data_IF_361642942872
#
_entry.id   IF_361642942872
#
_cell.length_a   1.000
_cell.length_b   1.000
_cell.length_c   1.000
_cell.angle_alpha   90.00
_cell.angle_beta   90.00
_cell.angle_gamma   90.00
#
_symmetry.space_group_name_H-M   'P 1'
#
loop_
_entity.id
_entity.type
_entity.pdbx_description
1 polymer ?
#
# COMPACT_ATOMS: atom_id res chain seq x y z
N UNK A 1 -19.89 -32.12 -23.48
CA UNK A 1 -18.75 -32.39 -23.99
C UNK A 1 -18.89 -33.11 -25.36
N UNK A 2 -18.30 -32.41 -26.74
CA UNK A 2 -18.59 -33.09 -27.79
C UNK A 2 -17.80 -34.34 -28.01
N UNK A 3 -17.54 -35.15 -28.78
CA UNK A 3 -16.82 -36.29 -29.21
C UNK A 3 -15.25 -35.85 -29.82
N UNK A 4 -15.28 -34.65 -30.21
CA UNK A 4 -13.78 -33.84 -30.71
C UNK A 4 -13.44 -33.22 -29.33
N UNK A 5 -14.20 -32.85 -28.04
CA UNK A 5 -13.45 -32.55 -26.62
C UNK A 5 -13.18 -33.95 -26.21
N UNK A 6 -13.51 -35.29 -26.31
CA UNK A 6 -13.16 -36.40 -25.70
C UNK A 6 -11.97 -37.39 -26.56
N UNK A 7 -12.02 -36.84 -27.29
CA UNK A 7 -10.63 -37.38 -28.23
C UNK A 7 -9.52 -36.63 -27.94
N UNK A 8 -9.71 -35.39 -27.79
CA UNK A 8 -8.58 -34.35 -27.24
C UNK A 8 -8.02 -34.68 -25.92
N UNK A 9 -9.27 -34.52 -25.23
CA UNK A 9 -8.56 -35.08 -23.90
C UNK A 9 -7.98 -36.70 -23.52
N UNK A 10 -8.16 -37.18 -24.52
CA UNK A 10 -7.51 -38.66 -24.47
C UNK A 10 -6.11 -38.76 -25.28
N UNK A 11 -6.03 -37.86 -26.26
CA UNK A 11 -4.62 -37.63 -26.63
C UNK A 11 -3.77 -37.00 -25.48
N UNK A 12 -4.23 -36.16 -25.09
CA UNK A 12 -3.27 -35.06 -23.81
C UNK A 12 -2.35 -36.20 -22.44
N UNK A 13 -3.58 -37.39 -21.93
CA UNK A 13 -3.86 -38.40 -21.00
C UNK A 13 -2.54 -38.95 -21.57
N UNK A 14 -2.77 -39.36 -22.76
CA UNK A 14 -1.50 -40.29 -23.67
C UNK A 14 -0.22 -39.96 -24.01
N UNK A 15 -0.34 -38.29 -24.16
CA UNK A 15 0.90 -37.88 -24.24
C UNK A 15 1.34 -37.71 -22.62
N UNK A 16 0.95 -37.70 -21.59
CA UNK A 16 1.58 -37.69 -20.42
C UNK A 16 0.74 -35.91 -19.45
N UNK A 17 0.38 -35.09 -20.55
CA UNK A 17 -0.36 -34.01 -20.12
C UNK A 17 -1.49 -34.61 -18.82
N UNK A 18 -0.90 -34.57 -17.47
CA UNK A 18 -1.97 -34.85 -16.37
C UNK A 18 -2.14 -33.60 -15.59
N UNK A 19 -2.62 -32.43 -16.22
CA UNK A 19 -2.85 -31.26 -15.74
C UNK A 19 -4.13 -31.38 -16.25
N UNK A 20 -5.25 -31.13 -15.47
CA UNK A 20 -6.23 -30.64 -15.72
C UNK A 20 -7.03 -28.94 -15.39
N UNK A 21 -5.62 -28.05 -15.12
CA UNK A 21 -5.85 -26.94 -15.22
C UNK A 21 -5.67 -26.43 -16.76
N UNK A 22 -6.46 -25.81 -17.38
CA UNK A 22 -6.23 -24.85 -18.76
C UNK A 22 -5.03 -23.93 -18.84
N UNK A 23 -4.30 -24.22 -20.06
CA UNK A 23 -3.69 -23.17 -20.39
C UNK A 23 -3.84 -21.66 -20.17
N UNK A 24 -2.42 -20.92 -20.07
CA UNK A 24 -2.86 -19.25 -19.86
C UNK A 24 -3.66 -19.04 -21.20
N UNK A 25 -4.79 -18.84 -21.50
CA UNK A 25 -5.54 -17.98 -22.81
C UNK A 25 -4.62 -16.80 -23.06
N UNK A 26 -4.62 -16.43 -24.03
CA UNK A 26 -4.19 -15.42 -25.06
C UNK A 26 -5.24 -14.39 -24.58
N UNK A 27 -5.41 -13.18 -23.65
CA UNK A 27 -6.32 -12.31 -23.59
C UNK A 27 -5.84 -11.00 -24.64
N UNK A 28 -7.42 -9.90 -24.87
CA UNK A 28 -6.55 -8.85 -25.44
C UNK A 28 -5.61 -8.24 -24.86
N UNK A 29 -4.66 -7.41 -25.48
CA UNK A 29 -3.42 -6.42 -25.01
C UNK A 29 -4.14 -5.67 -24.14
N UNK A 30 -4.07 -5.47 -23.41
CA UNK A 30 -4.29 -4.24 -22.35
C UNK A 30 -3.78 -3.16 -23.28
N UNK A 31 -3.68 -2.21 -24.16
CA UNK A 31 -2.81 -1.25 -24.59
C UNK A 31 -2.74 -0.51 -23.64
N UNK A 32 -3.59 0.11 -22.51
CA UNK A 32 -3.30 1.14 -21.30
C UNK A 32 -1.87 0.81 -20.78
N UNK A 33 -2.05 -0.61 -20.52
CA UNK A 33 -0.88 -1.32 -19.09
C UNK A 33 1.01 -0.70 -19.61
N UNK A 34 0.91 0.07 -20.81
CA UNK A 34 1.85 0.34 -21.26
C UNK A 34 3.37 1.16 -20.06
N UNK A 35 4.66 0.83 -19.86
CA UNK A 35 5.54 1.60 -19.37
C UNK A 35 5.61 2.80 -19.06
N UNK A 36 5.16 3.47 -20.17
CA UNK A 36 5.02 5.17 -20.24
C UNK A 36 3.95 5.49 -19.81
N UNK A 37 2.69 4.99 -19.53
CA UNK A 37 1.41 5.35 -18.99
C UNK A 37 1.81 4.94 -17.10
N UNK A 38 2.56 3.93 -16.96
CA UNK A 38 2.62 3.25 -15.46
C UNK A 38 4.04 4.76 -15.13
N UNK A 39 4.62 4.68 -15.71
CA UNK A 39 5.42 6.34 -14.96
C UNK A 39 4.39 7.22 -14.92
N UNK A 40 4.00 7.64 -15.72
CA UNK A 40 2.58 8.71 -16.09
C UNK A 40 1.77 8.81 -14.83
N UNK A 41 1.34 7.96 -14.43
CA UNK A 41 0.53 7.73 -13.07
C UNK A 41 1.37 7.40 -11.99
N UNK A 42 2.64 7.06 -11.67
CA UNK A 42 3.63 7.21 -10.56
C UNK A 42 4.18 8.54 -10.48
N UNK A 43 3.88 9.45 -11.42
CA UNK A 43 4.36 10.92 -10.94
C UNK A 43 3.69 11.95 -10.78
N UNK A 44 2.26 11.80 -11.37
CA UNK A 44 0.54 12.30 -10.76
C UNK A 44 0.63 12.00 -9.23
N UNK A 45 0.77 10.66 -9.00
CA UNK A 45 0.35 9.84 -7.11
C UNK A 45 1.83 10.71 -6.73
N UNK A 46 2.95 11.12 -7.26
CA UNK A 46 4.16 11.41 -6.17
C UNK A 46 3.79 12.48 -6.22
N UNK A 47 3.57 14.16 -7.24
CA UNK A 47 3.00 15.15 -6.99
C UNK A 47 1.83 15.12 -6.07
N UNK A 48 0.66 14.76 -5.98
CA UNK A 48 -0.02 14.57 -5.03
C UNK A 48 -0.62 13.57 -4.50
N UNK A 49 -0.02 13.19 -3.32
CA UNK A 49 -0.45 11.81 -2.31
C UNK A 49 -1.58 11.38 -2.41
N UNK A 50 -3.15 12.27 -2.12
CA UNK A 50 -4.13 12.18 -2.52
C UNK A 50 -5.45 12.35 -3.61
N UNK A 51 -4.57 12.19 -4.81
CA UNK A 51 -5.30 12.29 -6.14
C UNK A 51 -6.52 11.28 -6.39
N UNK A 52 -7.50 11.56 -6.70
CA UNK A 52 -8.54 10.20 -7.36
C UNK A 52 -7.82 9.77 -8.90
N UNK A 53 -8.41 8.00 -8.36
CA UNK A 53 -8.12 7.65 -9.62
C UNK A 53 -9.26 7.66 -10.77
N UNK A 54 -9.96 8.84 -10.88
CA UNK A 54 -10.89 9.20 -11.92
C UNK A 54 -10.17 10.59 -12.45
N UNK A 55 -9.21 11.86 -11.25
CA UNK A 55 -8.78 12.55 -12.06
C UNK A 55 -7.71 12.09 -13.00
N UNK A 56 -6.62 11.19 -12.44
CA UNK A 56 -6.02 10.76 -13.09
C UNK A 56 -6.35 9.94 -14.52
N UNK A 57 -7.63 8.75 -14.76
CA UNK A 57 -7.99 8.24 -15.74
C UNK A 57 -8.67 9.84 -16.69
N UNK A 58 -8.97 10.83 -16.37
CA UNK A 58 -9.52 12.28 -17.01
C UNK A 58 -7.84 12.97 -17.57
N UNK A 59 -6.80 13.04 -16.90
CA UNK A 59 -5.98 13.40 -17.32
C UNK A 59 -5.10 12.60 -18.09
N UNK A 60 -4.85 11.16 -18.18
CA UNK A 60 -4.07 10.22 -19.40
C UNK A 60 -4.97 10.11 -20.45
N UNK A 61 -6.47 10.16 -20.08
CA UNK A 61 -7.71 9.73 -21.39
C UNK A 61 -7.69 7.76 -21.20
N UNK A 62 -7.29 7.66 -19.89
CA UNK A 62 -7.13 6.23 -19.80
C UNK A 62 -8.45 5.73 -19.17
N UNK A 63 -9.11 4.57 -19.58
CA UNK A 63 -10.52 4.23 -18.57
C UNK A 63 -9.80 3.82 -17.14
N UNK A 64 -10.53 4.29 -16.30
CA UNK A 64 -10.85 4.16 -14.24
C UNK A 64 -9.80 2.86 -14.08
N UNK A 65 -10.59 1.83 -15.25
CA UNK A 65 -10.30 0.42 -14.60
C UNK A 65 -9.03 -0.22 -14.70
N UNK A 66 -7.93 0.43 -15.98
CA UNK A 66 -6.41 0.22 -16.18
C UNK A 66 -5.62 1.73 -15.40
N UNK A 67 -6.31 2.05 -14.91
CA UNK A 67 -5.71 3.31 -13.98
C UNK A 67 -5.77 2.62 -12.84
N UNK A 68 -6.50 1.87 -11.80
CA UNK A 68 -6.48 1.28 -10.69
C UNK A 68 -5.99 -0.31 -11.07
N UNK A 69 -5.96 -1.15 -12.28
CA UNK A 69 -4.53 -1.83 -12.27
C UNK A 69 -3.14 -1.08 -12.35
N UNK A 70 -3.00 -0.70 -12.74
CA UNK A 70 -1.53 0.24 -12.91
C UNK A 70 -1.02 0.59 -11.62
N UNK A 71 -2.01 1.25 -10.53
CA UNK A 71 -1.82 1.94 -8.93
C UNK A 71 -1.48 0.93 -8.50
N UNK A 72 -2.47 -0.51 -8.32
CA UNK A 72 -2.74 -1.60 -7.04
C UNK A 72 -1.23 -2.41 -7.67
N UNK A 73 -1.62 -3.10 -9.30
CA UNK A 73 -0.88 -4.19 -9.40
C UNK A 73 0.43 -4.08 -10.32
N UNK A 74 0.76 -2.59 -10.56
CA UNK A 74 1.93 -2.71 -10.66
C UNK A 74 2.54 -1.91 -10.31
N UNK A 75 2.28 -0.52 -9.54
CA UNK A 75 3.00 0.24 -8.82
C UNK A 75 3.00 -0.34 -7.27
N UNK A 76 2.06 -0.81 -6.74
CA UNK A 76 2.04 -1.63 -5.27
C UNK A 76 0.98 -1.04 -4.85
N UNK A 77 0.80 0.13 -4.99
CA UNK A 77 -0.29 1.10 -3.98
C UNK A 77 -1.13 0.84 -3.25
N UNK A 78 -1.06 1.20 -2.08
CA UNK A 78 -2.95 1.02 -1.84
C UNK A 78 -2.82 2.22 -1.24
N UNK A 79 -4.62 2.24 -0.71
CA UNK A 79 -5.23 3.93 -0.23
C UNK A 79 -5.00 3.38 1.29
N UNK A 80 -4.53 4.18 2.23
CA UNK A 80 -4.86 4.38 3.44
C UNK A 80 -5.13 5.40 3.74
N UNK A 81 -6.31 5.44 4.76
CA UNK A 81 -7.06 6.71 4.97
C UNK A 81 -6.22 7.45 6.19
N UNK A 82 -6.23 8.75 5.81
CA UNK A 82 -6.37 9.77 6.67
C UNK A 82 -5.53 9.79 8.52
N UNK A 83 -4.70 9.51 9.20
CA UNK A 83 -4.62 9.70 10.60
C UNK A 83 -5.40 11.11 11.02
N UNK A 84 -6.43 10.92 11.95
CA UNK A 84 -6.39 12.18 12.70
C UNK A 84 -5.79 12.85 13.38
N UNK A 85 -5.69 13.99 13.20
CA UNK A 85 -4.39 14.94 14.25
C UNK A 85 -4.99 15.76 14.94
N UNK A 86 -4.86 16.09 16.61
CA UNK A 86 -5.92 16.91 17.27
C UNK A 86 -5.64 18.07 17.35
N UNK A 87 -4.37 18.74 16.61
CA UNK A 87 -4.11 20.32 16.50
C UNK A 87 -2.87 20.14 15.63
N UNK A 88 -3.10 21.29 14.69
CA UNK A 88 -2.18 21.89 13.87
C UNK A 88 -0.94 22.36 14.67
N UNK A 89 0.09 21.52 14.42
CA UNK A 89 1.38 22.53 15.27
C UNK A 89 2.22 23.73 14.30
N UNK A 90 2.87 24.51 15.12
CA UNK A 90 3.15 25.80 14.80
C UNK A 90 4.75 25.04 14.57
N UNK A 91 5.49 26.01 14.17
CA UNK A 91 7.11 25.41 14.32
C UNK A 91 7.67 25.80 15.52
N UNK A 92 7.58 26.30 16.26
CA UNK A 92 7.81 26.68 17.81
C UNK A 92 7.40 25.15 18.49
N UNK A 93 6.07 24.97 18.43
CA UNK A 93 5.11 23.76 19.35
C UNK A 93 5.92 22.58 18.28
N UNK A 94 6.79 22.38 17.51
CA UNK A 94 7.35 21.28 17.12
C UNK A 94 8.68 21.37 17.36
N UNK A 95 9.63 22.36 18.03
CA UNK A 95 10.75 22.00 18.24
C UNK A 95 10.90 22.01 19.71
N UNK A 96 9.29 22.88 20.11
CA UNK A 96 9.53 22.39 21.87
C UNK A 96 9.52 20.53 22.01
N UNK A 97 8.83 19.99 21.34
CA UNK A 97 8.28 18.86 21.45
C UNK A 97 9.46 17.79 21.20
N UNK A 98 10.40 18.10 20.10
CA UNK A 98 11.58 17.85 19.77
C UNK A 98 12.47 17.68 20.75
N UNK A 99 12.94 18.80 21.57
CA UNK A 99 13.40 19.21 22.74
C UNK A 99 13.27 18.36 23.82
N UNK A 100 12.19 18.50 24.45
CA UNK A 100 11.44 17.62 25.51
C UNK A 100 11.29 16.23 25.48
N UNK A 101 10.93 15.58 23.94
CA UNK A 101 11.23 13.97 23.46
C UNK A 101 12.31 13.80 23.67
N UNK A 102 13.57 14.43 23.18
CA UNK A 102 15.47 14.39 23.45
C UNK A 102 15.52 14.22 24.85
N UNK A 103 15.34 15.01 25.84
CA UNK A 103 15.79 15.22 27.51
C UNK A 103 14.66 13.75 28.06
N UNK A 104 13.50 13.23 27.78
CA UNK A 104 12.87 11.98 27.95
C UNK A 104 13.42 10.76 27.53
N UNK A 105 14.06 10.36 26.46
CA UNK A 105 15.19 9.47 25.96
C UNK A 105 16.02 9.35 26.37
N UNK A 106 16.92 10.38 26.48
CA UNK A 106 18.18 10.50 27.74
C UNK A 106 17.90 9.94 28.94
N UNK A 107 16.93 10.55 29.45
CA UNK A 107 16.20 10.60 30.89
C UNK A 107 16.37 9.03 31.11
N UNK A 108 15.43 7.83 30.52
CA UNK A 108 15.24 6.84 30.01
C UNK A 108 15.99 5.99 29.65
N UNK A 109 16.90 6.19 29.17
CA UNK A 109 18.37 5.48 29.13
C UNK A 109 19.73 5.26 29.84
N UNK A 110 19.04 6.21 31.30
CA UNK A 110 20.33 6.55 32.20
C UNK A 110 19.36 6.03 33.31
N UNK A 111 18.38 6.18 33.76
CA UNK A 111 17.35 5.34 34.88
C UNK A 111 16.76 4.26 34.02
N UNK A 112 17.20 3.41 34.25
CA UNK A 112 17.05 1.67 33.95
C UNK A 112 15.60 1.31 34.46
N UNK A 113 14.59 1.14 33.21
CA UNK A 113 13.72 0.38 33.38
C UNK A 113 12.53 0.56 34.16
N UNK A 114 12.47 1.61 35.15
CA UNK A 114 11.47 1.57 36.51
C UNK A 114 10.69 3.03 35.93
N UNK A 115 8.86 2.18 34.99
CA UNK A 115 8.27 2.33 34.39
C UNK A 115 7.47 3.82 34.88
N UNK A 116 8.14 4.65 33.74
CA UNK A 116 7.42 6.53 33.47
C UNK A 116 6.61 6.17 33.38
N UNK A 117 4.96 6.57 34.51
CA UNK A 117 4.07 6.44 33.89
C UNK A 117 3.45 7.01 32.86
N UNK A 118 3.12 6.66 31.68
CA UNK A 118 3.07 7.68 30.45
C UNK A 118 1.98 8.64 30.68
N UNK A 119 0.98 8.65 31.61
CA UNK A 119 0.41 9.69 31.87
C UNK A 119 1.34 10.94 32.22
N UNK A 120 2.42 11.31 32.32
CA UNK A 120 3.35 12.41 32.53
C UNK A 120 3.97 13.45 31.82
N UNK A 121 3.95 12.18 30.34
CA UNK A 121 5.14 12.75 29.41
C UNK A 121 3.96 13.90 28.21
N UNK A 122 2.63 13.84 28.90
CA UNK A 122 1.66 14.09 27.77
C UNK A 122 0.81 15.10 28.57
N UNK A 123 1.18 16.09 28.98
CA UNK A 123 -0.05 17.24 29.58
C UNK A 123 -1.05 17.03 28.66
N UNK A 124 -2.11 16.48 29.10
CA UNK A 124 -3.29 16.24 28.25
C UNK A 124 -3.99 15.18 26.89
N UNK A 125 -3.68 14.10 27.00
CA UNK A 125 -3.85 13.27 26.67
C UNK A 125 -4.39 11.85 27.28
N UNK A 126 -5.32 12.23 27.70
CA UNK A 126 -6.60 10.76 28.61
C UNK A 126 -7.15 9.52 27.66
N UNK A 127 -6.23 9.22 26.92
CA UNK A 127 -6.97 8.37 26.21
C UNK A 127 -5.44 7.71 25.32
N UNK A 128 -5.48 6.59 26.28
CA UNK A 128 -4.80 5.22 25.90
C UNK A 128 -5.66 4.16 24.83
N UNK A 129 -5.51 4.43 23.47
CA UNK A 129 -5.46 2.79 22.96
C UNK A 129 -3.92 2.37 22.32
N UNK A 130 -3.87 1.38 23.42
CA UNK A 130 -2.55 1.19 22.42
C UNK A 130 -3.03 -0.32 21.49
N UNK A 131 -2.65 -0.25 20.46
CA UNK A 131 -2.35 -0.68 18.98
C UNK A 131 -0.85 -0.38 18.21
N UNK A 132 0.38 -0.84 18.82
CA UNK A 132 1.24 -0.86 17.92
C UNK A 132 0.89 -1.26 16.77
N UNK A 133 1.58 -0.99 15.51
CA UNK A 133 2.54 -1.40 14.54
C UNK A 133 1.60 -2.60 14.05
N UNK A 134 1.57 -2.66 12.31
CA UNK A 134 2.19 -3.67 11.67
C UNK A 134 2.63 -2.59 10.53
N UNK A 135 3.60 -1.85 10.02
CA UNK A 135 4.00 -2.09 8.65
C UNK A 135 5.05 -3.23 7.97
N UNK A 136 4.50 -3.68 7.52
CA UNK A 136 4.69 -5.05 6.70
C UNK A 136 5.74 -3.98 5.30
N UNK A 137 6.62 -3.43 5.55
CA UNK A 137 7.61 -3.57 4.64
C UNK A 137 8.56 -4.85 4.67
N UNK A 138 8.58 -5.95 3.40
CA UNK A 138 8.85 -7.36 3.09
C UNK A 138 10.01 -7.21 3.60
N UNK A 139 10.45 -8.02 4.32
CA UNK A 139 11.36 -8.68 4.81
C UNK A 139 10.78 -10.66 4.29
N UNK A 140 11.84 -10.98 3.38
CA UNK A 140 11.96 -12.48 3.44
C UNK A 140 12.62 -12.92 4.79
#
# INVERSE_FOLDING_TARGET
MSMTQVYQWCSWFKDGQTSLQGEPRSGHPNTANNDWNTARVDELIKVDRRVKLKEISLKLEIPKTNVYEIVHDKLGYRKVSARWIPKMLSDEHKLQRIKISQILLHRCQQEGDETVDVGTIVPGTSFLNTSSLEMKLGYT
#
